data_IF_118750082808
#
_entry.id   IF_118750082808
#
_cell.length_a   1.000
_cell.length_b   1.000
_cell.length_c   1.000
_cell.angle_alpha   90.00
_cell.angle_beta   90.00
_cell.angle_gamma   90.00
#
_symmetry.space_group_name_H-M   'P 1'
#
loop_
_entity.id
_entity.type
_entity.pdbx_description
1 polymer ?
#
# COMPACT_ATOMS: atom_id res chain seq x y z
N UNK A 1 23.08 3.52 -2.48
CA UNK A 1 21.86 3.81 -2.25
C UNK A 1 21.37 5.09 -2.56
N UNK A 2 20.42 4.91 -3.19
CA UNK A 2 19.23 6.21 -4.32
C UNK A 2 18.55 5.94 -3.02
N UNK A 3 18.50 7.52 -2.02
CA UNK A 3 17.60 7.64 -1.21
C UNK A 3 15.97 8.16 -1.87
N UNK A 4 15.17 7.59 -1.63
CA UNK A 4 14.01 8.16 -1.55
C UNK A 4 13.52 9.54 -0.89
N UNK A 5 13.70 10.70 -1.59
CA UNK A 5 13.83 11.63 -0.67
C UNK A 5 12.30 12.28 -1.54
N UNK A 6 11.92 12.08 -2.24
CA UNK A 6 10.78 12.59 -2.91
C UNK A 6 9.65 11.05 -3.71
N UNK A 7 8.19 11.63 -3.21
CA UNK A 7 7.12 10.59 -3.91
C UNK A 7 7.22 9.97 -5.34
N UNK A 8 7.65 8.84 -5.80
CA UNK A 8 7.63 7.93 -6.56
C UNK A 8 6.14 7.13 -6.82
N UNK A 9 5.68 7.64 -8.04
CA UNK A 9 4.46 6.96 -8.70
C UNK A 9 4.50 5.94 -9.58
N UNK A 10 3.84 4.67 -9.70
CA UNK A 10 4.23 3.63 -10.31
C UNK A 10 3.11 3.30 -10.61
N UNK A 11 2.62 2.72 -11.88
CA UNK A 11 1.06 2.10 -12.09
C UNK A 11 1.79 0.04 -11.79
N UNK A 12 1.07 -0.46 -11.04
CA UNK A 12 0.81 -1.93 -10.58
C UNK A 12 -0.42 -2.34 -11.17
N UNK A 13 0.28 -3.57 -11.83
CA UNK A 13 -0.71 -4.92 -11.79
C UNK A 13 -1.05 -5.77 -10.58
N UNK A 14 -2.20 -5.86 -9.95
CA UNK A 14 -2.48 -6.89 -8.75
C UNK A 14 -3.39 -7.78 -9.43
N UNK A 15 -3.51 -8.86 -9.90
CA UNK A 15 -4.64 -9.85 -10.25
C UNK A 15 -5.14 -8.98 -11.66
N UNK A 16 -6.33 -9.11 -11.39
CA UNK A 16 -6.89 -7.98 -12.99
C UNK A 16 -7.44 -6.74 -13.06
N UNK A 17 -6.83 -6.21 -11.59
CA UNK A 17 -6.93 -4.54 -11.33
C UNK A 17 -5.60 -3.36 -11.92
N UNK A 18 -5.77 -2.72 -12.16
CA UNK A 18 -4.88 -1.42 -12.05
C UNK A 18 -4.86 -0.50 -10.94
N UNK A 19 -3.66 -0.67 -10.44
CA UNK A 19 -3.83 0.32 -9.36
C UNK A 19 -2.59 1.34 -9.50
N UNK A 20 -2.46 2.54 -9.00
CA UNK A 20 -1.11 3.45 -8.66
C UNK A 20 -0.77 3.31 -7.37
N UNK A 21 0.37 2.85 -7.51
CA UNK A 21 1.34 3.00 -6.03
C UNK A 21 1.97 3.99 -6.13
N UNK A 22 2.22 4.84 -4.78
CA UNK A 22 2.80 5.65 -4.71
C UNK A 22 3.48 5.80 -3.34
N UNK A 23 5.15 5.56 -3.67
CA UNK A 23 5.42 5.46 -2.26
C UNK A 23 6.65 6.46 -1.64
N UNK A 24 7.00 7.29 -0.76
CA UNK A 24 7.49 7.96 -0.49
C UNK A 24 8.06 7.79 1.09
N UNK A 25 8.98 8.67 1.82
CA UNK A 25 10.15 7.97 3.07
C UNK A 25 8.86 7.74 3.95
N UNK A 26 7.80 7.44 4.36
CA UNK A 26 7.08 7.50 5.34
C UNK A 26 6.29 6.41 5.04
N UNK A 27 5.65 5.95 3.50
CA UNK A 27 5.37 4.61 3.66
C UNK A 27 4.68 4.76 2.26
N UNK A 28 3.92 4.03 1.79
CA UNK A 28 3.08 3.48 0.61
C UNK A 28 1.52 3.76 0.45
N UNK A 29 1.38 4.11 -0.66
CA UNK A 29 -0.37 4.38 -0.59
C UNK A 29 -0.90 3.46 -2.03
N UNK A 30 -1.95 2.99 -2.24
CA UNK A 30 -1.65 2.29 -3.18
C UNK A 30 -3.41 2.82 -3.44
N UNK A 31 -3.75 3.15 -4.81
CA UNK A 31 -4.84 3.51 -5.60
C UNK A 31 -5.61 2.89 -6.22
N UNK A 32 -6.63 1.92 -6.65
CA UNK A 32 -7.05 1.57 -7.51
C UNK A 32 -7.08 3.00 -8.76
N UNK A 33 -7.18 2.40 -9.95
CA UNK A 33 -7.29 3.38 -11.17
C UNK A 33 -8.30 3.99 -11.17
N UNK A 34 -8.77 4.97 -11.39
CA UNK A 34 -10.11 5.91 -11.50
C UNK A 34 -10.59 6.43 -9.97
N UNK A 35 -10.05 5.70 -9.44
CA UNK A 35 -10.52 5.91 -7.59
C UNK A 35 -9.82 7.46 -6.58
N UNK A 36 -10.24 7.65 -5.59
CA UNK A 36 -9.13 8.33 -4.45
C UNK A 36 -9.23 7.87 -3.17
N UNK A 37 -10.05 6.95 -3.04
CA UNK A 37 -9.96 5.73 -1.69
C UNK A 37 -8.96 5.27 -1.95
N UNK A 38 -7.86 4.59 -0.80
CA UNK A 38 -6.73 3.50 -1.19
C UNK A 38 -6.34 3.60 0.45
N UNK A 39 -5.53 1.77 -0.08
CA UNK A 39 -4.60 1.55 0.76
C UNK A 39 -3.35 2.19 1.14
N UNK A 40 -3.36 2.69 2.81
CA UNK A 40 -1.71 3.61 2.85
C UNK A 40 -1.25 2.27 4.00
N UNK A 41 -0.03 2.00 3.98
CA UNK A 41 1.02 1.62 5.05
C UNK A 41 2.26 2.75 4.77
N UNK A 42 2.29 2.90 6.54
CA UNK A 42 3.95 3.32 6.92
C UNK A 42 4.77 2.14 7.00
N UNK A 43 5.72 2.81 6.79
CA UNK A 43 7.55 1.46 7.03
C UNK A 43 7.65 1.19 8.19
N UNK A 44 7.29 2.02 9.05
CA UNK A 44 7.21 1.40 10.90
C UNK A 44 6.16 0.30 11.33
N UNK A 45 5.18 0.53 10.56
CA UNK A 45 3.68 -0.41 10.10
C UNK A 45 4.23 -1.83 9.81
N UNK A 46 5.20 -1.79 8.87
CA UNK A 46 5.60 -2.77 7.57
C UNK A 46 6.90 -3.89 8.43
N UNK A 47 7.98 -2.85 8.80
CA UNK A 47 8.67 -3.04 9.44
C UNK A 47 8.72 -3.75 11.25
N UNK A 48 7.71 -3.42 11.61
CA UNK A 48 7.54 -3.58 13.48
C UNK A 48 6.64 -4.82 13.15
N UNK A 49 6.07 -5.50 12.20
CA UNK A 49 5.13 -6.48 11.77
C UNK A 49 3.48 -6.10 12.48
N UNK A 50 3.22 -5.18 13.05
CA UNK A 50 2.47 -5.07 13.77
C UNK A 50 1.13 -4.40 12.72
N UNK A 51 1.15 -4.29 11.24
CA UNK A 51 -0.09 -3.80 10.42
C UNK A 51 0.10 -5.29 9.05
N UNK A 52 0.58 -6.40 9.74
CA UNK A 52 0.68 -7.30 8.22
C UNK A 52 -0.39 -7.91 8.84
N UNK A 53 -0.20 -8.45 10.25
CA UNK A 53 -1.49 -9.47 10.54
C UNK A 53 -2.28 -8.91 10.72
N UNK A 54 -2.68 -7.88 11.61
CA UNK A 54 -4.12 -7.34 11.57
C UNK A 54 -4.99 -6.84 10.57
N UNK A 55 -4.69 -6.13 9.69
CA UNK A 55 -5.12 -5.50 8.29
C UNK A 55 -5.48 -6.80 7.52
N UNK A 56 -4.53 -8.10 6.99
CA UNK A 56 -4.62 -9.18 6.34
C UNK A 56 -5.76 -9.87 7.49
N UNK A 57 -5.82 -9.82 8.39
CA UNK A 57 -6.83 -11.27 9.43
C UNK A 57 -8.39 -10.00 9.19
N UNK A 58 -8.39 -8.64 9.78
CA UNK A 58 -9.71 -8.23 9.18
C UNK A 58 -10.00 -8.27 8.17
N UNK A 59 -9.11 -8.07 6.81
CA UNK A 59 -10.00 -7.90 5.54
C UNK A 59 -9.96 -9.47 4.99
N UNK A 60 -9.41 -10.83 5.69
CA UNK A 60 -9.64 -11.90 5.57
C UNK A 60 -11.36 -12.53 5.96
N UNK A 61 -11.45 -11.80 7.53
CA UNK A 61 -12.91 -11.91 7.92
C UNK A 61 -14.14 -11.02 7.47
N UNK A 62 -13.78 -10.17 6.45
CA UNK A 62 -15.15 -9.44 5.69
C UNK A 62 -15.06 -9.88 4.50
N UNK A 63 -14.41 -11.11 4.62
CA UNK A 63 -15.23 -11.42 3.63
C UNK A 63 -15.46 -13.08 3.62
N UNK A 64 -16.89 -12.50 3.90
CA UNK A 64 -18.18 -13.60 4.36
C UNK A 64 -19.55 -13.27 4.20
#
# INVERSE_FOLDING_TARGET
MTPLDKPLRREVQIGDETYTLTIDPDGMKLVSKGKRNGLTLKWTELVNGDAALATALQASLQVR
#
